data_IF_960551432825
#
_entry.id   IF_960551432825
#
_cell.length_a   1.000
_cell.length_b   1.000
_cell.length_c   1.000
_cell.angle_alpha   90.00
_cell.angle_beta   90.00
_cell.angle_gamma   90.00
#
_symmetry.space_group_name_H-M   'P 1'
#
loop_
_entity.id
_entity.type
_entity.pdbx_description
1 polymer ?
#
# COMPACT_ATOMS: atom_id res chain seq x y z
N UNK A 1 7.91 -20.95 4.46
CA UNK A 1 9.17 -20.12 4.25
C UNK A 1 8.34 -18.76 3.24
N UNK A 2 8.73 -17.53 3.38
CA UNK A 2 7.85 -16.40 2.81
C UNK A 2 8.77 -16.41 1.52
N UNK A 3 8.24 -16.02 0.41
CA UNK A 3 8.86 -15.03 -0.91
C UNK A 3 10.13 -14.46 -0.79
N UNK A 4 11.27 -14.80 -1.31
CA UNK A 4 12.33 -13.91 -1.27
C UNK A 4 12.76 -13.28 -2.03
N UNK A 5 12.96 -12.13 -2.37
CA UNK A 5 13.18 -11.67 -3.53
C UNK A 5 14.47 -11.66 -4.35
N UNK A 6 14.87 -12.31 -4.98
CA UNK A 6 15.95 -12.78 -5.81
C UNK A 6 16.31 -11.93 -7.35
N UNK A 7 17.64 -12.16 -7.68
CA UNK A 7 17.81 -11.25 -9.17
C UNK A 7 17.23 -12.05 -10.32
N UNK A 8 16.34 -13.38 -9.97
CA UNK A 8 15.82 -14.13 -10.85
C UNK A 8 14.55 -13.40 -11.48
N UNK A 9 14.15 -13.32 -10.13
CA UNK A 9 12.48 -12.31 -10.31
C UNK A 9 12.68 -11.07 -11.02
N UNK A 10 13.95 -10.20 -11.20
CA UNK A 10 14.43 -8.78 -11.96
C UNK A 10 14.22 -9.27 -13.80
N UNK A 11 13.00 -8.59 -14.52
CA UNK A 11 12.72 -8.30 -15.12
C UNK A 11 13.55 -6.73 -16.10
N UNK A 12 14.68 -6.29 -15.46
CA UNK A 12 15.98 -5.24 -15.33
C UNK A 12 15.40 -3.65 -15.81
N UNK A 13 13.65 -3.57 -15.49
CA UNK A 13 13.33 -2.22 -15.50
C UNK A 13 13.21 -2.39 -13.85
N UNK A 14 13.82 -1.06 -12.97
CA UNK A 14 13.27 -0.66 -11.79
C UNK A 14 11.81 -0.39 -10.97
N UNK A 15 11.52 0.17 -11.88
CA UNK A 15 10.17 0.27 -11.81
C UNK A 15 8.99 -1.13 -11.63
N UNK A 16 9.68 -1.41 -12.30
CA UNK A 16 8.67 -2.71 -12.35
C UNK A 16 9.06 -3.94 -11.07
N UNK A 17 10.30 -3.76 -11.16
CA UNK A 17 11.18 -4.82 -10.32
C UNK A 17 10.64 -3.92 -8.43
N UNK A 18 10.51 -3.15 -8.53
CA UNK A 18 10.23 -2.41 -7.18
C UNK A 18 8.22 -3.08 -7.32
N UNK A 19 7.18 -2.53 -8.52
CA UNK A 19 6.20 -3.28 -8.42
C UNK A 19 5.92 -4.52 -7.87
N UNK A 20 6.92 -5.56 -8.72
CA UNK A 20 6.98 -6.75 -8.29
C UNK A 20 7.55 -6.94 -6.58
N UNK A 21 8.07 -6.35 -6.09
CA UNK A 21 9.10 -6.42 -4.71
C UNK A 21 7.55 -6.12 -3.75
N UNK A 22 6.74 -5.10 -4.26
CA UNK A 22 5.46 -4.14 -3.58
C UNK A 22 4.76 -5.76 -3.27
N UNK A 23 4.23 -6.23 -4.74
CA UNK A 23 3.10 -7.56 -4.86
C UNK A 23 3.68 -8.57 -3.84
N UNK A 24 4.62 -8.89 -4.20
CA UNK A 24 5.72 -10.04 -2.92
C UNK A 24 5.63 -9.81 -1.70
N UNK A 25 5.79 -8.64 -1.17
CA UNK A 25 5.37 -8.19 -0.26
C UNK A 25 4.10 -8.47 0.40
N UNK A 26 2.91 -8.23 0.25
CA UNK A 26 1.37 -8.40 -0.11
C UNK A 26 1.34 -10.06 0.56
N UNK A 27 1.64 -10.48 -0.63
CA UNK A 27 1.88 -12.46 -0.65
C UNK A 27 3.05 -12.86 0.78
N UNK A 28 3.87 -11.99 1.37
CA UNK A 28 4.44 -12.66 2.35
C UNK A 28 3.59 -12.04 3.73
N UNK A 29 2.82 -11.14 3.49
CA UNK A 29 1.95 -10.63 4.99
C UNK A 29 1.17 -11.49 4.96
N UNK A 30 -0.01 -12.24 3.81
CA UNK A 30 -0.85 -12.52 4.00
C UNK A 30 -0.18 -14.23 4.40
N UNK A 31 0.74 -14.45 4.58
CA UNK A 31 1.44 -16.21 4.28
C UNK A 31 1.63 -15.82 6.04
N UNK A 32 2.28 -14.28 6.85
CA UNK A 32 2.24 -14.33 8.43
C UNK A 32 1.06 -14.31 9.35
N UNK A 33 -0.24 -13.93 8.36
CA UNK A 33 -1.31 -13.48 9.21
C UNK A 33 -2.15 -15.40 9.20
N UNK A 34 -1.51 -16.15 8.87
CA UNK A 34 -1.90 -18.06 8.61
C UNK A 34 -2.42 -18.39 10.45
N UNK A 35 -3.15 -18.07 10.69
CA UNK A 35 -3.68 -18.61 12.01
C UNK A 35 -3.58 -17.61 12.78
N UNK A 36 -3.34 -16.29 12.73
CA UNK A 36 -3.59 -15.19 13.52
C UNK A 36 -4.97 -14.99 13.67
N UNK A 37 -5.44 -14.30 14.83
CA UNK A 37 -6.69 -13.70 15.04
C UNK A 37 -7.35 -12.74 14.72
N UNK A 38 -6.58 -11.94 13.67
CA UNK A 38 -6.40 -11.12 13.05
C UNK A 38 -6.18 -11.59 11.03
N UNK A 39 -6.35 -12.93 10.85
CA UNK A 39 -5.80 -13.49 9.38
C UNK A 39 -7.36 -13.12 8.75
N UNK A 40 -8.41 -12.91 9.20
CA UNK A 40 -9.28 -12.50 8.40
C UNK A 40 -9.44 -10.64 7.75
N UNK A 41 -8.99 -10.00 8.64
CA UNK A 41 -8.61 -8.59 8.93
C UNK A 41 -7.59 -8.24 7.76
N UNK A 42 -6.75 -9.25 7.50
CA UNK A 42 -5.30 -9.27 6.99
C UNK A 42 -5.30 -9.58 5.60
N UNK A 43 -6.52 -10.88 5.66
CA UNK A 43 -6.90 -11.48 3.88
C UNK A 43 -7.84 -10.03 3.64
N UNK A 44 -8.92 -9.16 3.92
CA UNK A 44 -9.47 -8.19 3.22
C UNK A 44 -8.45 -6.95 2.60
N UNK A 45 -7.62 -6.86 3.77
CA UNK A 45 -6.31 -5.92 3.71
C UNK A 45 -5.79 -5.96 2.15
N UNK A 46 -4.96 -7.09 2.50
CA UNK A 46 -4.52 -7.83 0.98
C UNK A 46 -4.84 -7.74 0.06
N UNK A 47 -6.36 -8.53 0.07
CA UNK A 47 -7.39 -8.24 -1.21
C UNK A 47 -7.61 -6.60 -1.94
N UNK A 48 -8.01 -6.36 -1.07
CA UNK A 48 -8.01 -4.84 -1.54
C UNK A 48 -6.83 -4.03 -2.09
N UNK A 49 -5.61 -4.41 -1.50
CA UNK A 49 -4.17 -3.75 -2.04
C UNK A 49 -3.87 -4.47 -2.93
N UNK A 50 -3.99 -5.82 -3.13
CA UNK A 50 -3.70 -6.54 -4.79
C UNK A 50 -4.98 -5.92 -5.58
N UNK A 51 -5.93 -5.79 -5.79
CA UNK A 51 -6.64 -4.99 -6.49
C UNK A 51 -6.31 -4.40 -7.27
N UNK A 52 -6.42 -3.48 -6.30
CA UNK A 52 -5.34 -1.95 -6.87
C UNK A 52 -4.19 -1.79 -7.09
N UNK A 53 -3.52 -2.46 -6.57
CA UNK A 53 -1.89 -2.62 -6.93
C UNK A 53 -1.65 -3.47 -8.27
N UNK A 54 -2.17 -4.26 -8.38
CA UNK A 54 -1.75 -5.85 -9.72
C UNK A 54 -2.86 -4.72 -10.95
N UNK A 55 -3.69 -4.27 -10.58
CA UNK A 55 -4.09 -3.47 -12.01
C UNK A 55 -3.21 -1.86 -12.30
N UNK A 56 -2.80 -1.68 -11.34
CA UNK A 56 -1.60 -0.47 -11.40
C UNK A 56 -0.64 -0.93 -12.15
N UNK A 57 0.02 -2.26 -11.20
CA UNK A 57 1.03 -2.67 -12.43
C UNK A 57 1.59 -3.32 -13.36
N UNK A 58 -0.05 -4.19 -13.57
CA UNK A 58 -0.40 -4.93 -14.99
C UNK A 58 -0.82 -3.85 -16.13
N UNK A 59 -1.31 -2.40 -16.08
CA UNK A 59 -1.38 -1.01 -16.72
C UNK A 59 -0.24 -0.67 -16.99
N UNK A 60 0.87 -0.39 -16.12
CA UNK A 60 2.50 -0.42 -16.03
C UNK A 60 2.81 -0.80 -17.17
N UNK A 61 3.09 -2.47 -17.13
CA UNK A 61 3.68 -3.45 -17.67
C UNK A 61 3.09 -3.45 -19.62
N UNK A 62 1.72 -3.36 -19.25
CA UNK A 62 1.20 -2.80 -21.10
C UNK A 62 1.15 -1.98 -21.60
N UNK A 63 1.74 -0.66 -20.68
CA UNK A 63 1.74 0.48 -21.52
C UNK A 63 3.06 -0.10 -21.95
N UNK A 64 4.17 -0.74 -21.31
CA UNK A 64 5.56 -0.32 -21.35
C UNK A 64 5.50 -1.61 -22.64
N UNK A 65 4.86 -2.24 -22.62
CA UNK A 65 4.77 -3.33 -23.67
C UNK A 65 3.89 -2.75 -25.38
N UNK A 66 3.12 -2.07 -25.31
CA UNK A 66 2.49 -1.24 -26.02
C UNK A 66 3.84 -0.32 -26.64
N UNK A 67 4.46 0.07 -25.93
CA UNK A 67 5.51 1.78 -26.34
C UNK A 67 6.68 0.66 -27.03
N UNK A 68 6.95 -0.40 -26.58
CA UNK A 68 8.16 -1.21 -27.53
C UNK A 68 7.64 -2.42 -28.50
N UNK A 69 6.23 -2.50 -28.89
CA UNK A 69 5.55 -3.14 -29.87
C UNK A 69 5.71 -4.65 -29.41
N UNK A 70 5.42 -5.01 -28.31
CA UNK A 70 5.55 -6.35 -28.02
C UNK A 70 4.77 -7.35 -28.22
N UNK A 71 5.09 -8.29 -28.99
CA UNK A 71 4.45 -9.33 -30.32
C UNK A 71 3.12 -9.84 -29.53
N UNK A 72 3.26 -10.08 -28.12
CA UNK A 72 2.53 -10.97 -27.41
C UNK A 72 1.65 -10.13 -26.25
N UNK A 73 1.22 -8.86 -26.70
CA UNK A 73 0.72 -7.86 -25.54
C UNK A 73 -1.03 -8.34 -25.60
N UNK A 74 -1.42 -9.11 -26.45
CA UNK A 74 -2.79 -9.20 -26.06
C UNK A 74 -2.59 -10.72 -25.42
N UNK A 75 -1.97 -11.82 -26.01
CA UNK A 75 -1.40 -12.90 -24.77
C UNK A 75 -1.41 -12.83 -23.22
N UNK A 76 -0.28 -11.67 -22.90
CA UNK A 76 0.00 -11.06 -22.01
C UNK A 76 -1.34 -10.65 -21.37
N UNK A 77 -1.88 -9.74 -21.94
CA UNK A 77 -3.30 -8.87 -21.08
C UNK A 77 -3.81 -9.71 -21.05
N UNK A 78 -4.38 -11.01 -21.69
CA UNK A 78 -5.48 -11.79 -21.14
C UNK A 78 -5.01 -12.56 -20.08
N UNK A 79 -3.68 -13.14 -19.73
CA UNK A 79 -3.37 -13.54 -18.53
C UNK A 79 -3.50 -12.54 -17.18
N UNK A 80 -3.56 -11.47 -17.38
CA UNK A 80 -3.70 -10.37 -16.31
C UNK A 80 -5.06 -10.25 -16.44
N UNK A 81 -6.58 -10.05 -17.26
CA UNK A 81 -7.62 -10.35 -17.27
C UNK A 81 -8.14 -11.35 -16.38
N UNK A 82 -7.38 -12.73 -16.58
CA UNK A 82 -7.94 -13.82 -15.74
C UNK A 82 -7.36 -14.11 -13.86
N UNK A 83 -6.17 -13.29 -13.64
CA UNK A 83 -5.72 -12.71 -12.16
C UNK A 83 -6.90 -12.04 -11.61
N UNK A 84 -6.93 -10.77 -12.18
CA UNK A 84 -8.02 -9.83 -11.90
C UNK A 84 -9.29 -10.45 -11.74
N UNK A 85 -10.01 -11.02 -12.67
CA UNK A 85 -11.59 -12.27 -12.23
C UNK A 85 -11.22 -13.04 -11.12
N UNK A 86 -10.23 -13.52 -10.85
CA UNK A 86 -10.02 -14.53 -9.73
C UNK A 86 -9.67 -13.60 -8.07
N UNK A 87 -8.86 -12.69 -8.04
CA UNK A 87 -8.64 -11.80 -7.00
C UNK A 87 -10.25 -11.08 -7.13
N UNK A 88 -10.87 -10.56 -8.40
CA UNK A 88 -12.43 -9.88 -7.75
C UNK A 88 -13.36 -11.08 -7.37
N UNK A 89 -12.96 -12.11 -7.51
CA UNK A 89 -13.86 -13.54 -6.65
C UNK A 89 -13.35 -13.58 -5.49
N UNK A 90 -12.03 -13.90 -4.98
CA UNK A 90 -11.89 -13.63 -3.84
C UNK A 90 -12.42 -12.33 -2.60
N UNK A 91 -12.52 -11.24 -3.49
CA UNK A 91 -12.87 -9.63 -2.46
C UNK A 91 -14.39 -10.39 -2.68
N UNK A 92 -15.05 -10.52 -3.80
CA UNK A 92 -16.77 -10.35 -3.68
C UNK A 92 -16.97 -11.82 -2.42
N UNK A 93 -16.47 -13.11 -2.37
CA UNK A 93 -16.86 -14.06 -1.32
C UNK A 93 -16.78 -13.23 -0.01
N UNK A 94 -15.40 -12.67 0.14
CA UNK A 94 -15.02 -11.93 1.38
C UNK A 94 -15.79 -10.46 1.95
N UNK A 95 -16.33 -10.04 0.89
CA UNK A 95 -17.33 -9.09 1.30
C UNK A 95 -18.61 -9.29 1.52
N UNK A 96 -19.30 -10.72 0.98
CA UNK A 96 -20.56 -11.49 1.67
C UNK A 96 -20.18 -12.13 2.76
N UNK A 97 -19.16 -12.59 3.03
CA UNK A 97 -18.74 -13.49 4.56
C UNK A 97 -17.07 -13.06 4.10
N UNK A 98 -16.70 -12.36 5.51
CA UNK A 98 -15.49 -12.09 6.13
C UNK A 98 -14.60 -13.48 6.52
N UNK A 99 -15.49 -14.30 6.60
CA UNK A 99 -14.99 -16.07 7.01
C UNK A 99 -14.67 -16.89 6.02
N UNK A 100 -15.18 -16.50 4.71
CA UNK A 100 -15.52 -17.08 3.91
C UNK A 100 -14.06 -17.78 2.76
N UNK A 101 -13.05 -16.42 3.35
CA UNK A 101 -11.93 -16.60 2.54
C UNK A 101 -11.37 -16.76 3.47
N UNK A 102 -9.91 -17.76 3.75
CA UNK A 102 -8.81 -17.73 4.21
C UNK A 102 -7.57 -17.54 3.64
N UNK A 103 -6.52 -17.17 4.58
CA UNK A 103 -5.23 -16.64 4.13
C UNK A 103 -4.35 -17.27 2.74
N UNK A 104 -4.88 -18.48 3.43
CA UNK A 104 -4.06 -20.22 2.47
C UNK A 104 -4.62 -20.41 1.45
N UNK A 105 -5.94 -19.85 1.50
CA UNK A 105 -6.69 -20.10 -0.69
C UNK A 105 -6.14 -18.83 -1.16
N UNK A 106 -5.98 -17.99 -0.85
CA UNK A 106 -5.74 -16.69 -1.53
C UNK A 106 -4.13 -17.02 -1.77
N UNK A 107 -3.26 -17.73 -0.75
CA UNK A 107 -1.62 -17.83 -0.82
C UNK A 107 -1.17 -18.44 -2.04
N UNK A 108 -2.58 -19.88 -1.88
CA UNK A 108 -1.77 -20.93 -2.97
C UNK A 108 -2.07 -20.29 -4.28
N UNK A 109 -3.48 -19.77 -4.40
CA UNK A 109 -3.80 -18.85 -6.12
C UNK A 109 -2.13 -17.66 -6.36
N UNK A 110 -1.65 -16.88 -4.92
CA UNK A 110 -0.92 -16.08 -5.46
C UNK A 110 0.17 -16.50 -5.80
N UNK A 111 0.87 -17.86 -4.89
CA UNK A 111 2.27 -18.41 -5.08
C UNK A 111 2.05 -19.24 -6.84
N UNK A 112 0.95 -20.09 -6.79
CA UNK A 112 0.98 -20.52 -8.28
C UNK A 112 0.73 -19.28 -9.57
N UNK A 113 0.31 -18.43 -9.53
CA UNK A 113 0.32 -17.34 -10.84
C UNK A 113 1.29 -16.10 -10.30
N UNK A 114 1.17 -15.67 -9.48
CA UNK A 114 2.31 -14.19 -9.64
C UNK A 114 3.85 -14.50 -9.77
N UNK A 115 3.98 -15.68 -8.70
CA UNK A 115 5.23 -16.31 -8.70
C UNK A 115 5.79 -16.54 -9.92
N UNK A 116 4.93 -17.68 -10.68
CA UNK A 116 5.16 -18.50 -11.48
C UNK A 116 4.85 -17.37 -12.96
N UNK A 117 4.10 -16.14 -12.86
CA UNK A 117 4.13 -15.17 -14.18
C UNK A 117 5.22 -14.46 -14.31
N UNK A 118 5.69 -13.87 -12.53
CA UNK A 118 6.92 -12.86 -12.91
C UNK A 118 8.31 -13.64 -13.35
N UNK A 119 8.20 -15.15 -12.75
CA UNK A 119 9.56 -15.62 -13.16
C UNK A 119 9.23 -16.40 -14.84
N UNK A 120 8.76 -16.42 -15.41
CA UNK A 120 8.06 -17.02 -16.65
C UNK A 120 7.66 -16.26 -17.72
N UNK A 121 6.42 -15.37 -17.41
CA UNK A 121 5.91 -14.80 -18.78
C UNK A 121 6.76 -13.42 -18.22
N UNK A 122 7.03 -12.62 -17.58
CA UNK A 122 7.22 -11.15 -17.38
C UNK A 122 8.62 -11.70 -18.13
N UNK A 123 9.13 -12.61 -17.94
CA UNK A 123 10.63 -12.36 -18.10
C UNK A 123 10.98 -12.40 -19.89
N UNK A 124 9.61 -13.26 -20.24
CA UNK A 124 9.83 -12.74 -21.94
C UNK A 124 9.48 -11.45 -22.44
N UNK A 125 9.22 -10.67 -22.17
CA UNK A 125 9.14 -8.97 -22.28
C UNK A 125 10.35 -8.59 -22.35
N UNK A 126 11.89 -8.81 -21.08
CA UNK A 126 12.37 -8.58 -20.40
C UNK A 126 13.56 -7.99 -21.55
N UNK A 127 13.79 -8.58 -22.91
CA UNK A 127 14.81 -7.98 -23.48
C UNK A 127 14.43 -6.87 -24.67
N UNK A 128 12.73 -7.03 -24.30
CA UNK A 128 12.61 -5.76 -25.33
C UNK A 128 12.23 -4.55 -24.58
N UNK A 129 12.64 -4.71 -23.29
CA UNK A 129 12.08 -3.33 -21.96
C UNK A 129 13.38 -2.57 -21.83
N UNK A 130 14.08 -3.39 -21.56
CA UNK A 130 15.73 -2.90 -21.11
C UNK A 130 16.42 -1.64 -22.31
N UNK A 131 16.64 -0.65 -21.59
CA UNK A 131 17.07 0.35 -22.20
C UNK A 131 15.96 0.87 -23.61
N UNK A 132 14.80 0.55 -23.24
CA UNK A 132 14.07 0.93 -24.62
C UNK A 132 13.46 2.46 -24.00
N UNK A 133 13.34 3.46 -24.71
CA UNK A 133 13.12 4.76 -24.08
C UNK A 133 11.98 5.12 -24.02
N UNK A 134 11.14 4.77 -24.97
CA UNK A 134 10.22 4.94 -25.32
C UNK A 134 8.79 4.13 -23.95
N UNK A 135 9.52 2.74 -23.27
CA UNK A 135 9.09 1.80 -22.41
C UNK A 135 8.97 2.68 -21.13
N UNK A 136 10.46 3.08 -20.96
CA UNK A 136 10.83 4.35 -19.78
C UNK A 136 10.00 4.98 -19.71
N UNK A 137 9.50 5.86 -20.21
CA UNK A 137 9.00 7.07 -20.06
C UNK A 137 7.07 6.39 -20.07
N UNK A 138 6.77 5.30 -20.90
CA UNK A 138 5.30 4.70 -20.15
C UNK A 138 5.08 4.43 -19.07
N UNK A 139 6.08 3.77 -18.44
CA UNK A 139 6.24 3.29 -17.13
C UNK A 139 6.20 4.23 -16.24
N UNK A 140 6.98 5.59 -16.39
CA UNK A 140 6.80 6.58 -15.27
C UNK A 140 5.07 7.07 -15.49
N UNK A 141 4.75 7.38 -16.47
CA UNK A 141 3.20 7.84 -16.58
C UNK A 141 1.89 6.86 -16.03
N UNK A 142 2.44 5.74 -15.86
CA UNK A 142 1.07 5.42 -15.15
C UNK A 142 1.74 5.53 -13.53
N UNK A 143 0.43 5.81 -12.84
CA UNK A 143 0.73 6.62 -11.33
C UNK A 143 -0.34 6.03 -10.65
N UNK A 144 -0.27 4.99 -9.31
CA UNK A 144 -1.06 4.32 -8.13
C UNK A 144 -2.25 5.34 -8.15
N UNK A 145 -2.12 6.97 -8.01
CA UNK A 145 -3.02 7.59 -7.51
C UNK A 145 -4.12 8.28 -9.33
N UNK A 146 -3.90 8.07 -9.94
CA UNK A 146 -4.45 7.86 -11.49
C UNK A 146 -3.82 9.36 -12.15
N UNK A 147 -4.10 9.89 -13.43
CA UNK A 147 -3.68 11.14 -13.54
C UNK A 147 -4.58 12.30 -13.11
N UNK A 148 -5.30 12.49 -12.09
CA UNK A 148 -6.95 13.12 -11.79
C UNK A 148 -6.01 13.69 -10.41
N UNK A 149 -6.06 14.87 -10.45
CA UNK A 149 -5.27 16.34 -9.18
C UNK A 149 -3.80 16.25 -9.13
N UNK A 150 -3.71 17.85 -9.76
CA UNK A 150 -2.32 18.04 -10.09
C UNK A 150 -1.42 18.22 -8.73
N UNK A 151 -2.22 17.97 -7.74
CA UNK A 151 -1.93 18.30 -6.10
C UNK A 151 -1.08 17.09 -5.60
N UNK A 152 -1.28 15.63 -6.09
CA UNK A 152 -1.18 14.97 -5.94
C UNK A 152 0.17 14.32 -6.45
N UNK A 153 0.46 14.94 -7.61
CA UNK A 153 1.79 15.29 -8.43
C UNK A 153 2.70 15.90 -8.01
N UNK A 154 2.87 16.94 -7.18
CA UNK A 154 3.91 17.62 -6.11
C UNK A 154 4.39 17.23 -5.28
N UNK A 155 4.35 15.90 -4.25
CA UNK A 155 4.83 15.56 -3.45
C UNK A 155 6.00 15.07 -3.45
N UNK A 156 7.19 15.38 -3.37
CA UNK A 156 8.51 14.14 -3.62
C UNK A 156 8.39 13.53 -2.40
N UNK A 157 7.80 12.31 -2.77
CA UNK A 157 7.42 11.01 -1.73
C UNK A 157 8.73 10.67 -0.88
N UNK A 158 9.95 10.70 -1.99
CA UNK A 158 11.63 10.79 -1.31
C UNK A 158 12.25 11.30 -0.36
N UNK A 159 11.49 12.46 0.45
CA UNK A 159 12.15 13.28 1.36
C UNK A 159 10.97 13.43 2.63
N UNK A 160 9.72 12.20 2.36
CA UNK A 160 8.65 12.45 3.72
C UNK A 160 9.39 11.14 4.55
N UNK A 161 8.85 11.55 5.57
CA UNK A 161 9.22 11.46 6.92
C UNK A 161 8.08 11.04 7.87
N UNK A 162 7.52 9.28 7.32
CA UNK A 162 6.16 8.81 8.16
C UNK A 162 6.53 8.28 9.22
N UNK A 163 6.00 8.49 9.91
CA UNK A 163 5.10 7.69 11.51
C UNK A 163 3.79 6.98 11.15
N UNK A 164 3.96 5.49 11.52
CA UNK A 164 3.15 4.51 11.21
C UNK A 164 3.19 4.28 13.08
N UNK A 165 1.68 4.31 13.49
CA UNK A 165 1.26 3.95 15.01
C UNK A 165 -0.03 2.60 14.61
N UNK A 166 0.43 1.55 14.83
CA UNK A 166 -0.55 0.79 14.36
C UNK A 166 0.11 -0.81 15.81
N UNK A 167 -0.74 -1.40 16.47
CA UNK A 167 -0.04 -2.57 17.61
C UNK A 167 -0.12 -3.68 16.41
N UNK A 168 -0.79 -3.88 15.33
CA UNK A 168 -1.36 -4.44 14.21
C UNK A 168 0.07 -3.81 13.37
N UNK A 169 1.06 -5.00 13.90
CA UNK A 169 2.91 -5.35 13.02
C UNK A 169 2.56 -5.71 11.14
N UNK A 170 1.16 -6.75 11.51
CA UNK A 170 1.24 -6.96 9.98
C UNK A 170 0.75 -5.96 8.96
N UNK A 171 -0.21 -5.12 9.58
CA UNK A 171 -0.56 -3.81 8.99
C UNK A 171 0.07 -2.69 8.26
N UNK A 172 0.88 -2.40 9.55
CA UNK A 172 2.07 -1.45 9.47
C UNK A 172 3.04 -2.02 7.95
N UNK A 173 2.86 -3.10 8.08
CA UNK A 173 4.04 -3.45 6.60
C UNK A 173 3.31 -3.64 5.41
N UNK A 174 1.81 -3.63 5.35
CA UNK A 174 0.96 -3.33 4.27
C UNK A 174 1.25 -1.60 3.98
N UNK A 175 1.14 -1.35 5.05
CA UNK A 175 1.52 0.83 4.47
C UNK A 175 2.62 0.79 4.16
N UNK A 176 3.65 -0.07 4.97
CA UNK A 176 5.24 0.64 4.58
C UNK A 176 5.42 0.03 2.94
N UNK A 177 4.30 -1.08 2.73
CA UNK A 177 4.85 -1.49 1.48
C UNK A 177 4.10 -0.73 0.23
N UNK A 178 3.01 -0.05 0.61
CA UNK A 178 2.48 0.83 0.14
C UNK A 178 3.08 2.17 -0.36
N UNK A 179 3.47 3.07 0.79
CA UNK A 179 3.98 3.58 1.20
C UNK A 179 5.68 3.87 0.19
N UNK A 180 6.59 2.89 0.65
CA UNK A 180 7.87 2.53 -0.35
C UNK A 180 7.58 2.46 -1.51
N UNK A 181 6.37 1.89 -2.26
CA UNK A 181 6.26 2.13 -3.59
C UNK A 181 5.81 3.08 -4.50
N UNK A 182 5.47 4.38 -3.62
CA UNK A 182 5.96 5.52 -4.05
C UNK A 182 7.09 6.70 -4.08
N UNK A 183 8.20 5.63 -3.52
CA UNK A 183 9.21 6.63 -3.19
C UNK A 183 9.47 7.01 -1.69
N UNK A 184 8.76 6.95 -0.57
CA UNK A 184 9.03 6.89 0.63
C UNK A 184 10.22 5.96 1.40
N UNK A 185 11.43 7.04 1.41
CA UNK A 185 12.20 6.26 2.10
C UNK A 185 12.56 6.62 3.42
N UNK A 186 11.91 6.99 4.38
CA UNK A 186 11.73 7.15 5.89
C UNK A 186 10.31 6.94 6.53
N UNK A 187 10.46 5.72 6.68
CA UNK A 187 9.18 5.30 7.45
C UNK A 187 9.77 4.36 9.00
N UNK A 188 8.62 4.78 10.01
CA UNK A 188 9.11 4.88 11.26
C UNK A 188 7.74 3.54 11.66
N UNK A 189 7.60 2.36 12.04
CA UNK A 189 6.76 1.92 12.65
C UNK A 189 6.59 1.86 14.53
N UNK A 190 5.87 2.20 15.32
CA UNK A 190 5.64 2.06 16.30
C UNK A 190 4.19 1.06 16.90
N UNK A 191 3.88 0.13 18.05
CA UNK A 191 3.20 -0.71 18.42
C UNK A 191 2.53 0.12 19.42
N UNK A 192 2.71 1.16 19.94
CA UNK A 192 1.86 1.55 21.52
C UNK A 192 2.53 3.32 21.10
N UNK A 193 1.51 4.05 22.10
CA UNK A 193 1.60 5.46 22.06
C UNK A 193 2.49 6.17 22.53
N UNK A 194 3.17 5.41 23.95
CA UNK A 194 4.84 5.52 24.48
C UNK A 194 5.56 5.89 23.37
N UNK A 195 5.85 5.22 23.06
CA UNK A 195 7.05 4.74 21.66
C UNK A 195 6.58 5.84 20.42
N UNK A 196 5.11 5.86 20.30
CA UNK A 196 5.18 7.56 19.50
C UNK A 196 5.02 8.28 19.51
N UNK A 197 5.46 8.99 21.17
CA UNK A 197 5.65 9.94 21.94
C UNK A 197 7.24 10.36 21.70
N UNK A 198 7.48 9.37 21.99
CA UNK A 198 8.55 9.50 21.47
C UNK A 198 9.70 9.88 20.61
N UNK A 199 9.15 9.26 19.69
CA UNK A 199 9.69 9.29 18.03
C UNK A 199 9.23 10.65 17.76
N UNK A 200 7.66 11.34 18.13
CA UNK A 200 7.41 12.79 17.54
C UNK A 200 8.23 13.79 18.48
N UNK A 201 8.61 13.24 19.90
CA UNK A 201 9.42 13.94 20.50
C UNK A 201 11.48 14.40 19.98
N UNK A 202 11.37 13.48 19.25
CA UNK A 202 13.10 13.31 18.53
C UNK A 202 13.03 13.41 17.54
N UNK A 203 12.39 13.58 16.24
CA UNK A 203 12.22 13.43 15.11
C UNK A 203 11.59 14.50 14.29
N UNK A 204 11.80 14.80 13.36
CA UNK A 204 11.13 15.63 12.82
C UNK A 204 10.29 14.96 11.40
N UNK A 205 9.21 14.93 11.91
CA UNK A 205 7.97 14.22 10.99
C UNK A 205 7.17 14.86 9.76
N UNK A 206 6.76 13.98 8.70
CA UNK A 206 5.87 15.04 7.93
C UNK A 206 4.51 14.33 8.02
N UNK A 207 4.12 13.54 8.16
CA UNK A 207 2.94 12.86 9.01
C UNK A 207 2.59 11.49 9.77
N UNK A 208 1.90 11.53 10.67
CA UNK A 208 1.84 10.67 11.22
C UNK A 208 0.27 9.82 10.83
N UNK A 209 0.39 8.45 10.50
CA UNK A 209 -0.73 7.69 10.66
C UNK A 209 -0.55 6.46 11.43
N UNK A 210 -1.69 6.76 12.00
CA UNK A 210 -2.38 6.17 13.54
C UNK A 210 -3.46 5.23 13.24
N UNK A 211 -3.85 4.13 14.22
CA UNK A 211 -4.78 3.24 14.44
C UNK A 211 -5.50 4.23 15.26
N UNK A 212 -6.90 3.66 14.88
CA UNK A 212 -7.97 4.65 16.21
C UNK A 212 -7.35 3.66 17.62
N UNK A 213 -7.41 2.60 17.81
CA UNK A 213 -6.87 1.84 18.44
C UNK A 213 -5.58 0.87 18.45
N UNK A 214 -4.72 1.14 19.44
CA UNK A 214 -3.68 0.82 19.40
C UNK A 214 -3.80 -0.05 20.87
N UNK A 215 -3.50 -1.40 20.74
CA UNK A 215 -4.05 -2.06 21.93
C UNK A 215 -4.94 -1.78 22.78
N UNK A 216 -4.86 -1.19 23.86
CA UNK A 216 -6.17 -1.04 25.21
C UNK A 216 -5.71 0.95 24.99
N UNK A 217 -5.10 1.16 24.26
CA UNK A 217 -4.86 3.06 24.28
C UNK A 217 -5.85 3.40 22.73
N UNK A 218 -5.96 4.41 22.98
CA UNK A 218 -6.81 5.30 21.83
C UNK A 218 -5.73 6.10 21.18
N UNK A 219 -5.68 6.21 19.49
CA UNK A 219 -4.97 7.03 18.96
C UNK A 219 -5.26 8.47 18.97
N UNK A 220 -6.62 8.55 18.81
CA UNK A 220 -6.97 10.00 19.65
C UNK A 220 -6.40 10.77 20.83
N UNK A 221 -6.17 10.00 21.80
CA UNK A 221 -4.69 10.45 22.57
C UNK A 221 -3.92 10.95 22.19
N UNK A 222 -3.71 10.28 21.59
CA UNK A 222 -2.02 10.68 20.67
C UNK A 222 -2.33 11.77 19.80
N UNK A 223 -3.46 12.13 18.63
CA UNK A 223 -3.73 13.55 18.76
C UNK A 223 -4.14 14.44 19.73
N UNK A 224 -4.93 14.45 20.55
CA UNK A 224 -4.70 15.51 21.79
C UNK A 224 -3.44 15.72 22.46
N UNK A 225 -2.87 14.66 22.12
CA UNK A 225 -1.34 15.41 22.89
C UNK A 225 -0.33 15.82 21.96
N UNK A 226 -0.43 15.15 20.70
CA UNK A 226 0.14 15.89 19.77
C UNK A 226 -0.49 17.90 19.63
N UNK A 227 -1.27 17.38 19.86
CA UNK A 227 -2.42 19.19 19.69
C UNK A 227 -1.95 20.39 20.66
N UNK A 228 -1.36 19.70 21.87
CA UNK A 228 -0.79 20.43 23.06
C UNK A 228 0.97 20.45 22.84
N UNK A 229 1.41 20.10 22.07
CA UNK A 229 2.68 20.35 22.04
C UNK A 229 3.02 21.27 21.75
N UNK A 230 4.27 22.11 21.57
CA UNK A 230 4.78 23.07 20.94
C UNK A 230 4.54 22.87 19.42
N UNK A 231 4.33 24.29 18.81
CA UNK A 231 3.70 24.98 17.66
C UNK A 231 4.35 23.88 16.43
N UNK A 232 5.10 23.43 16.23
CA UNK A 232 6.10 22.41 15.62
C UNK A 232 5.11 21.18 15.48
N UNK A 233 5.08 20.61 16.72
CA UNK A 233 4.65 19.66 16.90
C UNK A 233 3.00 19.70 16.61
N UNK A 234 2.13 20.77 17.28
CA UNK A 234 0.84 20.55 17.45
C UNK A 234 0.21 21.07 15.51
N UNK A 235 1.23 21.25 14.69
CA UNK A 235 0.95 21.34 13.29
C UNK A 235 1.10 19.93 12.53
N UNK A 236 2.17 19.08 13.27
CA UNK A 236 2.18 17.59 12.53
C UNK A 236 1.01 17.06 12.39
N UNK A 237 0.90 16.56 10.66
CA UNK A 237 -0.86 16.08 10.38
C UNK A 237 -0.78 14.89 10.63
N UNK A 238 -1.92 14.19 11.47
CA UNK A 238 -2.46 13.20 11.87
C UNK A 238 -3.22 12.88 10.74
N UNK A 239 -3.35 11.46 10.56
CA UNK A 239 -4.31 10.75 9.83
C UNK A 239 -4.56 9.32 9.99
N UNK A 240 -5.67 9.66 10.80
CA UNK A 240 -6.54 8.37 11.70
C UNK A 240 -6.73 7.27 11.06
N UNK A 241 -6.45 5.88 11.03
CA UNK A 241 -7.46 4.82 10.94
C UNK A 241 -7.90 4.45 11.52
N UNK A 242 -9.52 3.66 10.76
CA UNK A 242 -10.05 2.69 12.18
C UNK A 242 -10.85 1.83 11.54
N UNK A 243 -11.03 0.64 11.98
CA UNK A 243 -11.68 -0.55 11.90
C UNK A 243 -12.93 -0.89 11.91
N UNK A 244 -14.14 -0.93 11.55
CA UNK A 244 -15.85 -1.43 11.44
C UNK A 244 -16.31 0.09 11.90
N UNK A 245 -17.42 0.61 11.64
CA UNK A 245 -18.54 1.27 12.09
C UNK A 245 -18.41 2.67 12.43
N UNK A 246 -19.37 3.52 11.56
CA UNK A 246 -19.93 4.98 11.65
C UNK A 246 -19.32 6.21 11.33
N UNK A 247 -19.81 7.25 10.59
CA UNK A 247 -19.56 8.84 10.54
C UNK A 247 -19.29 9.26 11.46
N UNK A 248 -20.00 9.01 12.89
CA UNK A 248 -20.01 9.50 13.99
C UNK A 248 -18.25 9.43 14.60
N UNK A 249 -17.36 8.15 14.15
CA UNK A 249 -16.46 8.13 14.59
C UNK A 249 -15.67 9.55 13.68
N UNK A 250 -15.70 9.65 12.46
CA UNK A 250 -15.04 10.47 11.35
C UNK A 250 -14.91 12.20 12.14
N UNK A 251 -16.37 12.25 13.21
CA UNK A 251 -16.54 13.74 13.72
C UNK A 251 -15.56 13.76 15.03
N UNK A 252 -15.33 12.40 15.48
CA UNK A 252 -15.08 12.52 16.89
C UNK A 252 -13.52 12.58 16.86
N UNK A 253 -12.79 11.93 15.53
CA UNK A 253 -11.53 12.32 15.13
C UNK A 253 -11.33 13.81 15.13
N UNK A 254 -12.56 14.23 14.08
CA UNK A 254 -11.95 15.41 13.85
C UNK A 254 -12.00 16.47 14.90
N UNK A 255 -13.11 15.93 15.39
CA UNK A 255 -13.05 17.19 16.76
C UNK A 255 -12.05 16.98 17.92
N UNK A 256 -11.33 15.81 18.24
CA UNK A 256 -10.06 15.84 18.42
C UNK A 256 -9.12 16.14 18.10
N UNK A 257 -8.70 16.62 16.92
CA UNK A 257 -7.62 17.36 16.37
C UNK A 257 -7.62 17.03 15.00
N UNK A 258 -7.62 15.35 14.48
CA UNK A 258 -6.97 14.70 13.59
C UNK A 258 -7.18 15.52 12.73
N UNK A 259 -6.53 15.31 11.62
CA UNK A 259 -6.43 16.16 9.92
C UNK A 259 -7.28 15.39 8.92
N UNK A 260 -7.24 14.12 9.09
CA UNK A 260 -7.95 13.04 7.76
C UNK A 260 -8.17 12.07 9.08
N UNK A 261 -9.35 11.09 8.43
CA UNK A 261 -10.16 10.20 8.91
C UNK A 261 -10.04 8.64 7.64
N UNK A 262 -9.30 8.04 7.67
CA UNK A 262 -9.83 6.61 6.97
C UNK A 262 -10.66 5.31 7.31
N UNK A 263 -11.53 4.76 6.60
CA UNK A 263 -11.86 3.42 7.38
C UNK A 263 -11.01 2.07 6.50
N UNK A 264 -10.86 1.28 7.76
CA UNK A 264 -10.17 0.00 7.21
C UNK A 264 -11.35 -0.76 6.61
N UNK A 265 -11.05 -1.41 5.08
CA UNK A 265 -9.58 -1.64 4.56
C UNK A 265 -9.41 -0.87 3.72
N UNK A 266 -8.33 -0.55 3.88
CA UNK A 266 -7.26 0.89 2.95
C UNK A 266 -6.98 0.49 1.46
N UNK A 267 -7.91 1.08 0.84
CA UNK A 267 -6.71 1.30 -0.41
C UNK A 267 -5.70 2.11 -0.83
N UNK A 268 -5.11 1.61 -1.39
CA UNK A 268 -3.58 1.74 -1.81
C UNK A 268 -3.56 3.54 -2.00
N UNK A 269 -4.29 3.30 -3.14
CA UNK A 269 -4.91 4.69 -3.84
C UNK A 269 -5.37 5.55 -3.06
N UNK A 270 -6.21 5.39 -1.71
CA UNK A 270 -6.87 6.26 -0.80
C UNK A 270 -6.12 6.69 0.08
N UNK A 271 -4.98 6.15 1.15
CA UNK A 271 -4.01 5.64 1.61
C UNK A 271 -3.14 7.61 0.96
N UNK A 272 -2.44 7.25 -0.37
CA UNK A 272 -1.64 7.95 -1.32
C UNK A 272 -1.90 9.37 -1.35
N UNK A 273 -3.73 9.22 -1.43
CA UNK A 273 -3.97 10.82 -1.60
C UNK A 273 -4.70 11.22 -1.04
N UNK A 274 -4.80 10.91 0.80
CA UNK A 274 -4.81 11.38 1.76
C UNK A 274 -3.10 11.96 2.08
N UNK A 275 -2.58 10.79 2.50
CA UNK A 275 -1.12 11.64 2.80
C UNK A 275 -0.67 12.34 2.03
N UNK A 276 -0.37 12.47 0.30
CA UNK A 276 -0.47 13.69 -0.13
C UNK A 276 -0.96 14.64 0.07
N UNK A 277 -2.47 15.19 0.16
CA UNK A 277 -2.94 16.28 0.36
C UNK A 277 -3.05 16.77 2.05
N UNK A 278 -2.73 16.08 2.96
CA UNK A 278 -2.19 16.59 4.47
C UNK A 278 -0.67 17.12 4.00
N UNK A 279 0.51 16.59 3.44
CA UNK A 279 1.27 17.37 3.39
C UNK A 279 1.62 18.41 2.60
N UNK A 280 0.88 18.61 1.60
CA UNK A 280 0.84 19.32 0.34
C UNK A 280 0.01 20.36 1.26
N UNK A 281 -0.47 20.53 2.40
CA UNK A 281 -1.13 21.82 3.00
C UNK A 281 -0.92 21.87 3.78
N UNK A 282 0.79 21.67 4.77
CA UNK A 282 1.45 22.02 5.56
C UNK A 282 2.72 22.57 5.31
N UNK A 283 2.93 22.84 3.83
CA UNK A 283 4.09 23.19 3.07
C UNK A 283 3.69 24.76 3.11
#
# INVERSE_FOLDING_TARGET
MGVTWSERMSVGVPLLDSDHKTLIGLINHLQRSIGDDEEYASVGSVLQALDEYAAHHFAREEKMMEACRYPLLSQHHGTHDNFTAKVAGFKARYTEDKTSVRARDCLTFLNSWLIDHICTTDMNYRSWMIGHPGAEAAAQRVTLTGGGTARAAQVDWSKLRVLLVDDNVNFCEILRTILGSVGVATISAVHDLASAKAVIGQERLDIVVSDWHVGEESGLDLVKWVRRGPPDQARLPVLILSGHERMANRDLALLAGADEFMEKPISARNLLLGVARLVGKAA
#
